data_IF_612174578445
#
_entry.id   IF_612174578445
#
_cell.length_a   1.000
_cell.length_b   1.000
_cell.length_c   1.000
_cell.angle_alpha   90.00
_cell.angle_beta   90.00
_cell.angle_gamma   90.00
#
_symmetry.space_group_name_H-M   'P 1'
#
loop_
_entity.id
_entity.type
_entity.pdbx_description
1 polymer ?
#
# COMPACT_ATOMS: atom_id res chain seq x y z
N UNK A 1 -3.44 5.39 -3.27
CA UNK A 1 -3.56 5.22 -1.97
C UNK A 1 -2.67 6.49 -1.31
N UNK A 2 -3.28 7.32 -0.91
CA UNK A 2 -2.49 8.49 0.06
C UNK A 2 -1.64 8.11 1.01
N UNK A 3 -0.60 6.94 0.91
CA UNK A 3 -0.40 6.04 1.87
C UNK A 3 0.99 7.38 2.84
N UNK A 4 1.79 7.98 1.74
CA UNK A 4 2.06 9.47 2.72
C UNK A 4 1.62 10.10 3.40
N UNK A 5 0.42 10.76 3.07
CA UNK A 5 -0.59 11.33 4.13
C UNK A 5 -0.95 11.16 4.98
N UNK A 6 -1.54 9.19 5.28
CA UNK A 6 -1.64 8.59 6.31
C UNK A 6 -0.85 8.36 6.67
N UNK A 7 0.28 8.12 6.92
CA UNK A 7 1.72 8.07 7.65
C UNK A 7 2.17 9.27 7.81
N UNK A 8 2.21 10.58 7.56
CA UNK A 8 2.52 11.66 8.16
C UNK A 8 1.29 11.96 9.32
N UNK A 9 0.13 11.78 9.20
CA UNK A 9 -1.00 11.86 10.32
C UNK A 9 -0.72 11.32 11.40
N UNK A 10 -0.19 9.52 11.24
CA UNK A 10 0.21 8.75 12.27
C UNK A 10 1.74 9.85 13.40
N UNK A 11 2.25 9.98 12.42
CA UNK A 11 3.82 10.59 12.99
C UNK A 11 3.61 12.05 13.65
N UNK A 12 2.65 12.87 12.62
CA UNK A 12 2.56 14.16 13.79
C UNK A 12 1.21 13.76 14.95
N UNK A 13 1.12 12.82 15.17
CA UNK A 13 -0.07 12.51 16.66
C UNK A 13 1.17 11.16 17.73
N UNK A 14 2.00 11.32 16.98
CA UNK A 14 3.05 10.59 17.95
C UNK A 14 3.51 11.45 19.16
N UNK A 15 4.51 10.67 20.19
CA UNK A 15 4.69 11.64 21.12
C UNK A 15 5.90 12.65 20.53
N UNK A 16 5.43 13.69 21.13
CA UNK A 16 6.11 15.06 20.46
C UNK A 16 7.77 15.08 21.57
N UNK A 17 7.23 14.68 22.46
CA UNK A 17 8.91 14.53 23.12
C UNK A 17 9.98 13.53 22.26
N UNK A 18 9.55 12.58 22.19
CA UNK A 18 9.90 11.29 21.18
C UNK A 18 10.36 11.70 19.61
N UNK A 19 9.21 12.45 19.11
CA UNK A 19 9.61 12.82 18.01
C UNK A 19 9.18 13.96 17.61
N UNK A 20 10.03 14.75 17.63
CA UNK A 20 9.75 16.20 17.65
C UNK A 20 9.49 17.27 16.10
N UNK A 21 10.65 16.27 15.37
CA UNK A 21 9.98 16.90 13.82
C UNK A 21 9.65 15.78 12.90
N UNK A 22 9.13 16.21 12.01
CA UNK A 22 8.72 15.46 10.77
C UNK A 22 8.93 16.02 9.43
N UNK A 23 9.30 15.43 8.74
CA UNK A 23 9.32 16.13 6.89
C UNK A 23 8.76 14.96 6.16
N UNK A 24 7.72 15.51 5.68
CA UNK A 24 7.13 15.10 4.42
C UNK A 24 7.51 16.02 2.65
N UNK A 25 7.74 15.19 2.12
CA UNK A 25 8.16 15.50 0.91
C UNK A 25 7.70 14.55 -0.28
N UNK A 26 6.76 15.72 -1.16
CA UNK A 26 5.62 15.13 -2.09
C UNK A 26 6.47 15.87 -3.50
N UNK A 27 6.65 15.06 -4.19
CA UNK A 27 6.87 15.57 -5.75
C UNK A 27 7.85 16.98 -5.65
N UNK A 28 8.18 18.02 -6.03
CA UNK A 28 8.67 19.08 -5.50
C UNK A 28 8.91 19.82 -4.36
N UNK A 29 7.38 19.34 -3.51
CA UNK A 29 7.51 20.09 -2.07
C UNK A 29 7.97 19.71 -1.06
N UNK A 30 8.34 20.03 0.01
CA UNK A 30 8.88 19.77 1.00
C UNK A 30 7.80 20.83 2.57
N UNK A 31 7.53 19.67 3.65
CA UNK A 31 6.68 20.42 4.53
C UNK A 31 7.68 19.73 5.69
N UNK A 32 8.22 21.31 6.66
CA UNK A 32 8.55 20.63 8.23
C UNK A 32 7.65 20.47 9.18
N UNK A 33 7.22 19.82 10.06
CA UNK A 33 5.87 20.13 10.87
C UNK A 33 7.53 19.93 12.14
N UNK A 34 7.68 21.20 12.88
CA UNK A 34 7.82 21.31 14.30
C UNK A 34 7.00 21.35 15.15
N UNK A 35 6.84 20.27 15.95
CA UNK A 35 5.10 19.68 16.99
C UNK A 35 5.48 19.98 18.40
N UNK A 36 7.19 20.63 18.80
CA UNK A 36 7.13 21.52 19.54
C UNK A 36 6.59 22.95 19.54
N UNK A 37 7.14 23.66 18.65
CA UNK A 37 6.38 24.87 18.44
C UNK A 37 4.95 25.51 17.66
N UNK A 38 4.81 23.51 17.11
CA UNK A 38 3.36 23.47 16.56
C UNK A 38 3.39 24.74 15.07
N UNK A 39 4.20 24.58 14.44
CA UNK A 39 4.94 25.28 13.26
C UNK A 39 5.04 24.68 11.89
N UNK A 40 4.73 24.74 11.00
CA UNK A 40 5.13 24.14 9.64
C UNK A 40 5.89 25.16 8.83
N UNK A 41 6.39 25.26 8.30
CA UNK A 41 7.91 25.20 7.19
C UNK A 41 7.61 24.74 5.88
N UNK A 42 7.12 25.56 4.35
CA UNK A 42 7.19 25.06 3.29
C UNK A 42 8.47 25.32 2.56
N UNK A 43 8.79 24.72 2.11
CA UNK A 43 10.33 25.01 1.36
C UNK A 43 10.06 24.16 -0.64
N UNK A 44 9.82 24.73 -1.26
CA UNK A 44 10.10 24.43 -2.88
C UNK A 44 11.48 24.67 -3.11
N UNK A 45 11.25 23.33 -3.91
CA UNK A 45 12.66 22.63 -4.50
C UNK A 45 13.55 22.05 -3.90
N UNK A 46 14.73 21.15 -4.30
CA UNK A 46 15.51 20.28 -4.13
C UNK A 46 16.55 21.20 -5.09
N UNK A 47 17.86 21.70 -4.17
CA UNK A 47 18.15 21.43 -2.71
C UNK A 47 18.15 23.14 -1.47
N UNK A 48 17.14 22.59 -0.52
CA UNK A 48 16.85 23.27 0.92
C UNK A 48 16.40 22.31 1.69
N UNK A 49 15.64 21.47 1.91
CA UNK A 49 14.97 20.95 2.53
C UNK A 49 16.40 19.85 3.43
N UNK A 50 17.09 19.25 3.02
CA UNK A 50 18.46 18.44 3.16
C UNK A 50 19.19 19.19 4.36
N UNK A 51 19.76 20.29 3.63
CA UNK A 51 20.28 21.50 4.44
C UNK A 51 19.72 21.66 5.96
N UNK A 52 18.85 21.96 6.06
CA UNK A 52 17.55 21.88 7.32
C UNK A 52 17.81 20.62 7.87
N UNK A 53 17.45 19.85 7.58
CA UNK A 53 17.45 18.17 8.18
C UNK A 53 18.73 18.32 8.62
N UNK A 54 19.80 18.66 7.83
CA UNK A 54 21.20 18.04 8.45
C UNK A 54 21.35 19.32 9.57
N UNK A 55 20.93 20.24 9.50
CA UNK A 55 21.03 21.62 10.79
C UNK A 55 20.76 21.04 11.95
N UNK A 56 19.04 20.17 11.98
CA UNK A 56 18.47 19.92 13.04
C UNK A 56 18.61 18.72 13.59
N UNK A 57 19.62 17.84 12.57
CA UNK A 57 20.55 16.45 13.07
C UNK A 57 21.59 16.60 13.89
N UNK A 58 22.40 17.77 13.29
CA UNK A 58 23.62 18.24 13.99
C UNK A 58 23.30 18.77 15.45
N UNK A 59 22.70 19.28 15.50
CA UNK A 59 21.48 19.71 17.34
C UNK A 59 21.23 18.51 17.76
N UNK A 60 21.31 17.73 17.32
CA UNK A 60 20.71 16.31 18.56
C UNK A 60 19.23 16.40 18.41
N UNK A 61 18.40 17.30 17.20
CA UNK A 61 16.87 17.02 17.15
C UNK A 61 16.62 15.94 16.64
N UNK A 62 16.20 15.09 17.18
CA UNK A 62 15.31 13.91 16.82
C UNK A 62 14.14 13.76 15.87
N UNK A 63 14.25 13.17 14.22
CA UNK A 63 13.03 13.77 13.31
C UNK A 63 12.96 12.52 12.87
N UNK A 64 11.91 12.61 11.69
CA UNK A 64 11.41 11.33 10.94
C UNK A 64 11.14 11.83 9.48
N UNK A 65 11.44 11.65 8.35
CA UNK A 65 11.11 11.80 7.40
C UNK A 65 10.27 10.63 6.49
N UNK A 66 9.31 11.48 5.73
CA UNK A 66 8.69 10.57 4.80
C UNK A 66 8.54 11.19 3.46
N UNK A 67 9.79 10.84 2.67
CA UNK A 67 9.60 10.72 0.72
C UNK A 67 8.54 10.20 0.04
N UNK A 68 7.79 10.95 -0.39
CA UNK A 68 6.62 10.60 -0.90
C UNK A 68 6.85 10.23 -2.69
N UNK A 69 7.33 9.27 -3.21
CA UNK A 69 7.79 9.61 -4.98
C UNK A 69 6.71 9.26 -5.65
N UNK A 70 5.80 9.24 -5.07
CA UNK A 70 4.67 8.83 -6.28
C UNK A 70 4.24 9.55 -7.16
N UNK A 71 4.54 11.14 -7.09
CA UNK A 71 3.99 12.23 -7.92
C UNK A 71 5.12 12.55 -8.96
N UNK A 72 6.78 12.66 -8.16
CA UNK A 72 7.63 12.07 -9.01
C UNK A 72 8.44 11.67 -8.63
N UNK A 73 9.12 10.54 -9.07
CA UNK A 73 10.25 10.13 -8.89
C UNK A 73 11.54 11.06 -8.94
N UNK A 74 12.20 11.89 -7.97
CA UNK A 74 13.68 12.54 -7.77
C UNK A 74 14.50 11.05 -7.42
N UNK A 75 15.93 12.03 -7.63
CA UNK A 75 17.01 10.82 -6.91
C UNK A 75 16.42 11.75 -5.54
N UNK A 76 16.29 10.28 -4.39
CA UNK A 76 16.84 11.25 -3.46
C UNK A 76 18.14 12.09 -2.77
N UNK A 77 17.73 12.91 -2.61
CA UNK A 77 19.17 13.76 -1.73
C UNK A 77 20.57 13.00 -1.29
N UNK A 78 21.55 12.46 -1.52
CA UNK A 78 22.60 12.24 -0.87
C UNK A 78 22.92 11.78 0.07
N UNK A 79 22.66 13.02 1.23
CA UNK A 79 22.46 13.23 2.58
C UNK A 79 21.29 12.68 3.81
N UNK A 80 20.35 11.99 3.28
CA UNK A 80 19.14 11.54 3.88
C UNK A 80 18.93 10.40 3.69
N UNK A 81 18.71 8.95 4.60
CA UNK A 81 18.26 10.07 5.85
C UNK A 81 19.56 10.60 6.52
N UNK A 82 19.56 11.65 7.96
CA UNK A 82 20.61 12.52 8.04
C UNK A 82 21.01 11.62 9.74
N UNK A 83 22.01 11.26 10.06
CA UNK A 83 22.28 10.39 11.18
C UNK A 83 21.13 10.85 12.64
N UNK A 84 20.68 9.67 12.93
CA UNK A 84 19.86 9.96 14.19
C UNK A 84 18.56 9.67 13.54
N UNK A 85 18.16 10.00 12.34
CA UNK A 85 16.59 10.46 11.81
C UNK A 85 16.10 8.95 10.95
N UNK A 86 14.91 8.69 11.07
CA UNK A 86 14.47 7.93 10.44
C UNK A 86 13.81 7.95 9.11
N UNK A 87 13.69 7.06 8.12
CA UNK A 87 12.90 7.45 6.88
C UNK A 87 12.11 6.64 6.48
N UNK A 88 10.77 7.06 5.74
CA UNK A 88 10.25 6.07 4.71
C UNK A 88 10.06 5.93 3.87
N UNK A 89 10.29 5.83 2.48
CA UNK A 89 9.92 5.89 1.22
C UNK A 89 8.56 5.18 0.90
N UNK A 90 7.81 6.28 0.07
CA UNK A 90 6.55 5.51 -0.27
C UNK A 90 6.48 5.72 -1.72
N UNK A 91 6.76 4.54 -2.36
CA UNK A 91 7.04 4.21 -3.73
C UNK A 91 5.59 4.02 -4.67
N UNK A 92 5.48 3.82 -5.57
CA UNK A 92 4.55 3.44 -6.57
C UNK A 92 4.65 2.09 -6.45
N UNK A 93 3.47 0.94 -7.13
CA UNK A 93 4.01 -0.22 -6.56
C UNK A 93 4.36 -0.90 -7.82
N UNK A 94 5.54 -0.90 -8.22
CA UNK A 94 6.33 -1.08 -9.46
C UNK A 94 7.95 -1.46 -8.56
N UNK A 95 8.36 -3.24 -8.67
CA UNK A 95 9.71 -3.64 -8.88
C UNK A 95 10.88 -3.06 -9.06
N UNK A 96 10.95 -2.18 -9.94
CA UNK A 96 12.05 -1.75 -9.98
C UNK A 96 12.79 -0.40 -9.57
N UNK A 97 11.52 0.05 -9.09
CA UNK A 97 11.72 1.79 -7.98
C UNK A 97 11.82 0.71 -6.79
N UNK A 98 11.29 -0.62 -5.89
CA UNK A 98 11.34 -1.26 -4.81
C UNK A 98 13.12 -1.40 -4.76
N UNK A 99 13.50 -2.47 -5.88
CA UNK A 99 14.79 -3.34 -6.07
C UNK A 99 15.84 -1.73 -6.15
N UNK A 100 15.51 -0.60 -6.51
CA UNK A 100 16.18 0.44 -6.44
C UNK A 100 16.83 1.11 -5.70
N UNK A 101 15.54 1.25 -4.33
CA UNK A 101 15.45 2.07 -3.00
C UNK A 101 16.18 0.94 -2.12
N UNK A 102 15.38 -0.39 -2.42
CA UNK A 102 16.12 -1.61 -1.37
C UNK A 102 17.88 -1.29 -1.61
N UNK A 103 18.59 -1.78 -2.74
CA UNK A 103 19.90 -1.46 -3.23
C UNK A 103 20.39 -0.49 -2.94
N UNK A 104 19.45 0.37 -2.88
CA UNK A 104 20.55 2.19 -2.51
C UNK A 104 20.62 2.19 -0.84
N UNK A 105 19.69 1.84 -0.54
CA UNK A 105 19.50 2.38 1.53
C UNK A 105 19.62 1.27 2.35
N UNK A 106 19.96 0.29 1.86
CA UNK A 106 19.50 -1.49 2.69
C UNK A 106 18.42 -1.49 3.43
N UNK A 107 17.28 -0.85 2.41
CA UNK A 107 16.49 -0.67 3.52
C UNK A 107 15.38 -1.98 3.80
N UNK A 108 14.39 -1.74 5.01
CA UNK A 108 13.74 -2.65 5.15
C UNK A 108 12.81 -2.70 4.62
N UNK A 109 11.58 -3.70 3.91
CA UNK A 109 10.77 -3.19 3.43
C UNK A 109 9.12 -3.39 5.01
N UNK A 110 8.55 -2.63 4.66
CA UNK A 110 7.49 -2.38 5.72
C UNK A 110 6.19 -2.73 5.12
N UNK A 111 5.57 -4.16 5.34
CA UNK A 111 4.07 -4.11 4.74
C UNK A 111 3.07 -3.54 5.99
N UNK A 112 2.12 -3.20 5.03
CA UNK A 112 0.97 -2.48 6.07
C UNK A 112 -0.29 -3.06 5.51
N UNK A 113 -1.02 -3.06 6.27
CA UNK A 113 -2.60 -4.01 6.25
C UNK A 113 -3.48 -2.92 5.04
N UNK A 114 -4.29 -3.08 3.70
CA UNK A 114 -5.18 -2.83 2.79
C UNK A 114 -6.49 -2.28 4.49
N UNK A 115 -7.32 -1.11 4.24
CA UNK A 115 -7.77 -0.59 4.61
C UNK A 115 -8.65 -1.61 5.02
N UNK A 116 -9.98 -1.74 6.50
CA UNK A 116 -10.64 -2.74 6.78
C UNK A 116 -11.89 -2.04 6.04
N UNK A 117 -12.92 -2.61 6.32
CA UNK A 117 -14.42 -2.40 5.59
C UNK A 117 -14.58 -0.96 6.35
N UNK A 118 -14.61 -1.35 7.53
CA UNK A 118 -15.57 0.07 8.64
C UNK A 118 -14.60 1.47 8.04
N UNK A 119 -12.65 1.55 7.83
CA UNK A 119 -11.88 2.16 7.66
C UNK A 119 -12.67 2.66 5.83
N UNK A 120 -12.93 2.20 4.92
CA UNK A 120 -13.61 2.38 3.84
C UNK A 120 -14.38 2.72 3.71
N UNK A 121 -15.99 2.31 4.67
CA UNK A 121 -16.79 3.02 5.06
C UNK A 121 -16.74 4.34 6.15
N UNK A 122 -16.34 4.85 6.32
CA UNK A 122 -15.89 5.59 6.96
C UNK A 122 -15.48 6.96 5.86
N UNK A 123 -14.34 6.32 5.04
CA UNK A 123 -13.99 7.33 3.71
C UNK A 123 -15.46 8.02 2.98
N UNK A 124 -16.29 6.91 2.28
CA UNK A 124 -17.02 7.03 1.72
C UNK A 124 -18.08 7.62 2.82
N UNK A 125 -18.70 7.79 3.85
CA UNK A 125 -19.17 8.66 4.61
C UNK A 125 -18.75 10.16 4.29
N UNK A 126 -17.10 9.99 4.88
CA UNK A 126 -16.42 11.65 4.58
C UNK A 126 -16.64 12.15 3.14
N UNK A 127 -16.35 11.16 1.96
CA UNK A 127 -16.48 11.57 0.78
C UNK A 127 -18.19 12.24 0.00
N UNK A 128 -18.91 11.70 1.15
CA UNK A 128 -20.32 12.20 0.54
C UNK A 128 -20.93 13.03 1.50
N UNK A 129 -19.88 13.12 2.78
CA UNK A 129 -20.48 14.31 4.25
C UNK A 129 -22.21 15.35 3.98
N UNK A 130 -21.33 15.97 2.75
CA UNK A 130 -22.53 16.98 2.54
C UNK A 130 -23.95 16.62 1.72
N UNK A 131 -23.69 15.23 1.62
CA UNK A 131 -25.14 14.66 0.80
C UNK A 131 -26.74 13.95 1.80
N UNK A 132 -27.53 14.06 1.71
CA UNK A 132 -28.41 13.44 2.28
C UNK A 132 -27.65 11.71 2.99
N UNK A 133 -28.51 11.53 3.71
CA UNK A 133 -27.39 10.00 4.95
C UNK A 133 -28.49 9.05 3.42
N UNK A 134 -29.59 9.20 2.69
CA UNK A 134 -29.45 7.93 2.25
C UNK A 134 -28.86 8.02 0.94
N UNK A 135 -28.18 9.27 -0.13
CA UNK A 135 -27.14 8.96 -1.13
C UNK A 135 -25.58 8.60 -0.44
N UNK A 136 -25.49 8.79 0.75
CA UNK A 136 -24.48 7.87 1.73
C UNK A 136 -24.54 6.74 1.85
N UNK A 137 -25.63 6.12 1.83
CA UNK A 137 -25.91 4.62 2.03
C UNK A 137 -25.77 4.30 0.52
N UNK A 138 -26.36 4.62 -0.27
CA UNK A 138 -26.35 4.14 -1.30
C UNK A 138 -24.60 4.34 -1.88
N UNK A 139 -24.07 5.18 -2.37
CA UNK A 139 -22.49 5.15 -2.55
C UNK A 139 -21.94 3.88 -1.48
N UNK A 140 -22.33 3.94 0.13
CA UNK A 140 -21.43 2.60 0.49
C UNK A 140 -22.32 1.77 0.28
N UNK A 141 -23.32 1.20 -0.56
CA UNK A 141 -23.86 -0.16 -1.22
C UNK A 141 -22.48 -0.51 -2.32
N UNK A 142 -22.91 0.26 -2.99
CA UNK A 142 -21.79 0.42 -3.95
C UNK A 142 -20.41 0.83 -4.10
N UNK A 143 -19.84 0.77 -3.17
CA UNK A 143 -18.60 0.50 -2.92
C UNK A 143 -18.31 -0.73 -2.03
N UNK A 144 -19.01 -0.74 -0.98
CA UNK A 144 -19.27 -2.22 -0.73
C UNK A 144 -19.25 -3.53 -1.68
N UNK A 145 -20.20 -3.03 -2.47
CA UNK A 145 -20.35 -4.08 -3.71
C UNK A 145 -19.02 -4.25 -4.37
N UNK A 146 -18.04 -2.96 -4.80
CA UNK A 146 -16.74 -3.26 -5.38
C UNK A 146 -15.93 -4.15 -4.77
N UNK A 147 -15.59 -3.26 -3.31
CA UNK A 147 -14.62 -4.37 -2.48
C UNK A 147 -15.02 -6.04 -2.29
N UNK A 148 -16.03 -6.40 -2.14
CA UNK A 148 -16.32 -7.61 -2.55
C UNK A 148 -15.93 -8.53 -3.46
N UNK A 149 -15.63 -7.85 -4.26
CA UNK A 149 -15.02 -8.05 -5.85
C UNK A 149 -13.45 -8.08 -5.99
N UNK A 150 -12.78 -6.75 -5.68
CA UNK A 150 -11.51 -6.66 -6.00
C UNK A 150 -10.72 -6.31 -4.95
N UNK A 151 -11.56 -6.27 -3.40
CA UNK A 151 -10.86 -6.25 -2.57
C UNK A 151 -10.87 -4.66 -2.15
N UNK A 152 -10.54 -4.26 -0.79
CA UNK A 152 -9.91 -2.54 -0.30
C UNK A 152 -8.93 -1.98 -1.59
N UNK A 153 -8.80 -2.01 -2.59
CA UNK A 153 -7.87 -1.33 -3.63
C UNK A 153 -8.60 0.19 -3.47
N UNK A 154 -8.76 1.15 -2.92
CA UNK A 154 -8.95 2.55 -2.76
C UNK A 154 -9.60 2.71 -4.12
N UNK A 155 -8.16 2.64 -5.47
CA UNK A 155 -8.39 3.30 -6.52
C UNK A 155 -8.54 2.80 -7.09
N UNK A 156 -9.26 1.36 -6.97
CA UNK A 156 -10.72 0.23 -7.78
C UNK A 156 -11.54 0.73 -7.75
N UNK A 157 -11.60 0.58 -5.99
CA UNK A 157 -13.48 0.53 -5.23
C UNK A 157 -14.24 2.62 -5.75
N UNK A 158 -12.93 2.85 -5.53
CA UNK A 158 -13.85 4.65 -5.81
C UNK A 158 -14.07 5.01 -7.12
N UNK A 159 -13.79 4.22 -8.11
CA UNK A 159 -13.66 5.04 -9.54
C UNK A 159 -14.76 3.42 -10.12
N UNK A 160 -15.44 4.11 -11.06
CA UNK A 160 -16.09 2.80 -11.93
C UNK A 160 -15.07 2.32 -12.81
N UNK A 161 -14.89 3.15 -13.46
CA UNK A 161 -13.72 2.66 -15.35
C UNK A 161 -12.25 1.93 -14.46
N UNK A 162 -12.05 2.81 -13.06
CA UNK A 162 -10.33 1.57 -12.67
C UNK A 162 -11.15 0.22 -11.87
N UNK A 163 -12.76 0.20 -11.53
CA UNK A 163 -12.92 -0.68 -11.24
C UNK A 163 -13.35 -2.15 -12.30
N UNK A 164 -13.60 -1.69 -13.44
CA UNK A 164 -14.16 -2.15 -14.54
C UNK A 164 -13.02 -2.68 -15.02
N UNK A 165 -12.05 -2.24 -15.28
CA UNK A 165 -10.44 -2.31 -15.95
C UNK A 165 -9.92 -3.31 -14.81
N UNK A 166 -9.88 -3.08 -13.44
CA UNK A 166 -9.38 -4.66 -12.36
C UNK A 166 -9.83 -5.57 -12.75
N UNK A 167 -11.27 -5.97 -12.51
CA UNK A 167 -12.46 -6.41 -12.85
C UNK A 167 -11.57 -7.48 -14.19
N UNK A 168 -11.62 -6.84 -15.32
CA UNK A 168 -11.12 -7.66 -16.43
C UNK A 168 -9.55 -7.81 -16.49
N UNK A 169 -8.53 -7.27 -15.78
CA UNK A 169 -7.26 -7.77 -15.88
C UNK A 169 -7.23 -9.26 -14.70
N UNK A 170 -8.18 -9.22 -13.60
CA UNK A 170 -7.86 -10.35 -12.51
C UNK A 170 -8.47 -11.63 -13.73
N UNK A 171 -9.62 -11.06 -14.52
CA UNK A 171 -10.13 -12.52 -15.45
C UNK A 171 -9.42 -12.72 -16.27
N UNK A 172 -8.50 -12.12 -16.75
CA UNK A 172 -7.56 -12.38 -17.79
C UNK A 172 -6.29 -12.56 -17.30
N UNK A 173 -5.86 -12.61 -15.66
CA UNK A 173 -4.65 -13.36 -15.35
C UNK A 173 -5.65 -14.63 -14.14
N UNK A 174 -6.95 -14.90 -14.89
CA UNK A 174 -7.54 -16.10 -13.86
C UNK A 174 -7.51 -17.16 -14.92
N UNK A 175 -7.87 -16.67 -16.34
CA UNK A 175 -8.13 -17.52 -17.34
C UNK A 175 -6.65 -17.94 -17.78
N UNK A 176 -5.59 -16.56 -17.95
CA UNK A 176 -4.47 -17.06 -18.97
C UNK A 176 -3.07 -17.81 -17.96
N UNK A 177 -3.61 -18.60 -16.56
CA UNK A 177 -2.77 -18.87 -15.75
C UNK A 177 -3.26 -20.25 -16.02
N UNK A 178 -2.01 -21.27 -15.66
CA UNK A 178 -1.90 -22.39 -15.43
C UNK A 178 -2.17 -22.82 -14.30
N UNK A 179 -3.00 -24.09 -13.50
CA UNK A 179 -3.08 -24.69 -12.36
C UNK A 179 -2.22 -24.82 -11.45
N UNK A 180 -0.92 -25.17 -12.12
CA UNK A 180 -0.37 -25.08 -10.87
C UNK A 180 0.37 -23.68 -10.36
N UNK A 181 0.62 -22.58 -11.00
CA UNK A 181 0.17 -20.92 -11.05
C UNK A 181 -0.61 -20.79 -9.81
N UNK A 182 -1.85 -21.37 -9.99
CA UNK A 182 -2.90 -20.86 -9.25
C UNK A 182 -3.13 -21.39 -8.13
N UNK A 183 -2.44 -22.77 -8.05
CA UNK A 183 -2.33 -23.56 -7.05
C UNK A 183 -1.20 -23.04 -5.71
N UNK A 184 -0.05 -22.46 -6.36
CA UNK A 184 0.72 -21.12 -6.03
C UNK A 184 0.27 -20.06 -4.96
N UNK A 185 -0.80 -19.33 -5.49
CA UNK A 185 -1.00 -18.26 -5.06
C UNK A 185 -2.63 -18.84 -4.26
N UNK A 186 -2.78 -19.93 -4.16
CA UNK A 186 -3.73 -20.34 -2.88
C UNK A 186 -2.91 -20.88 -1.75
N UNK A 187 -1.75 -20.71 -2.26
CA UNK A 187 -0.84 -21.10 -0.86
C UNK A 187 -0.91 -20.10 0.24
N UNK A 188 -2.18 -20.28 0.84
CA UNK A 188 -2.79 -19.04 1.73
C UNK A 188 -2.14 -19.27 3.23
N UNK A 189 -1.28 -18.63 3.76
CA UNK A 189 -0.23 -19.58 5.13
C UNK A 189 1.48 -19.07 4.68
N UNK A 190 1.37 -19.37 3.11
CA UNK A 190 3.20 -19.42 3.08
C UNK A 190 3.82 -17.78 3.51
N UNK A 191 4.86 -18.04 3.97
CA UNK A 191 5.72 -16.74 4.47
C UNK A 191 5.54 -15.47 2.79
N UNK A 192 5.21 -14.69 3.30
CA UNK A 192 5.67 -13.60 1.82
C UNK A 192 6.59 -13.78 1.22
N UNK A 193 6.53 -13.96 -0.08
CA UNK A 193 7.73 -14.38 -1.01
C UNK A 193 7.82 -13.14 -1.72
N UNK A 194 8.24 -12.50 -2.01
CA UNK A 194 8.44 -10.92 -3.22
C UNK A 194 8.05 -11.50 -4.50
N UNK A 195 7.62 -12.78 -4.69
CA UNK A 195 7.23 -13.36 -6.42
C UNK A 195 6.02 -12.33 -6.53
N UNK A 196 6.95 -11.28 -7.48
CA UNK A 196 6.46 -10.17 -7.98
C UNK A 196 6.00 -10.60 -9.41
N UNK A 197 5.15 -11.68 -9.54
CA UNK A 197 4.63 -12.19 -10.76
C UNK A 197 3.81 -11.10 -10.84
N UNK A 198 3.21 -11.16 -12.48
CA UNK A 198 1.85 -10.29 -12.74
C UNK A 198 0.24 -10.96 -12.22
N UNK A 199 0.20 -11.92 -11.63
CA UNK A 199 -0.93 -12.71 -11.39
C UNK A 199 -0.90 -12.54 -9.91
N UNK A 200 0.48 -12.00 -9.09
CA UNK A 200 0.13 -11.65 -7.58
C UNK A 200 -0.58 -10.53 -7.51
N UNK A 201 0.03 -9.38 -8.40
CA UNK A 201 -0.54 -7.99 -7.93
C UNK A 201 -1.68 -8.08 -9.11
N UNK A 202 -2.23 -9.04 -9.44
CA UNK A 202 -3.92 -9.24 -9.97
C UNK A 202 -4.26 -9.76 -9.11
N UNK A 203 -4.21 -10.88 -8.29
CA UNK A 203 -5.31 -11.74 -7.58
C UNK A 203 -5.17 -11.78 -6.04
N UNK A 204 -2.99 -11.20 -5.41
CA UNK A 204 -3.37 -11.27 -3.89
C UNK A 204 -3.41 -9.63 -3.56
N UNK A 205 -3.12 -10.41 -1.65
CA UNK A 205 -3.03 -9.41 -1.09
C UNK A 205 -2.06 -9.25 0.00
N UNK A 206 -1.34 -8.67 0.86
CA UNK A 206 -0.53 -9.15 1.78
C UNK A 206 -0.93 -8.65 3.22
N UNK A 207 -1.33 -9.68 4.07
CA UNK A 207 -1.91 -9.20 5.47
C UNK A 207 -0.71 -9.39 6.45
N UNK A 208 -0.55 -8.83 7.43
CA UNK A 208 -0.11 -8.89 8.36
C UNK A 208 -0.87 -9.63 9.52
N UNK A 209 -0.14 -10.66 10.20
CA UNK A 209 -0.83 -11.70 10.88
C UNK A 209 -0.04 -11.76 12.09
N UNK A 210 -0.48 -11.47 13.33
CA UNK A 210 0.09 -12.07 14.50
C UNK A 210 0.08 -13.33 15.21
N UNK A 211 1.13 -14.06 14.96
CA UNK A 211 1.25 -15.33 16.26
C UNK A 211 0.83 -14.83 17.33
N UNK A 212 1.30 -16.33 18.52
CA UNK A 212 1.00 -15.54 19.76
C UNK A 212 2.43 -15.70 20.60
N UNK A 213 3.65 -15.63 19.59
CA UNK A 213 4.78 -14.59 20.27
C UNK A 213 4.75 -13.22 19.89
N UNK A 214 4.15 -12.68 19.73
CA UNK A 214 4.31 -11.07 19.02
C UNK A 214 4.97 -10.85 17.87
N UNK A 215 5.21 -12.00 17.28
CA UNK A 215 6.05 -12.38 15.93
C UNK A 215 4.72 -11.86 15.19
N UNK A 216 5.13 -10.76 14.24
CA UNK A 216 4.43 -10.43 13.02
C UNK A 216 5.06 -10.71 11.40
N UNK A 217 3.55 -11.81 10.97
CA UNK A 217 4.50 -12.41 9.51
C UNK A 217 3.31 -11.52 8.48
N UNK A 218 3.74 -11.04 7.38
CA UNK A 218 3.30 -10.77 6.20
C UNK A 218 2.85 -12.50 5.90
N UNK A 219 1.29 -12.18 5.42
CA UNK A 219 1.20 -13.61 4.77
C UNK A 219 0.10 -13.31 3.55
N UNK A 220 0.59 -13.39 2.58
CA UNK A 220 0.17 -13.73 1.31
C UNK A 220 -1.89 -14.45 0.87
N UNK A 221 -2.91 -13.76 0.73
CA UNK A 221 -4.28 -14.15 0.72
C UNK A 221 -4.84 -13.37 0.05
N UNK A 222 -5.57 -14.02 -1.31
CA UNK A 222 -6.62 -13.74 -1.90
C UNK A 222 -7.16 -12.22 -1.37
N UNK A 223 -7.36 -11.22 -2.66
CA UNK A 223 -7.78 -10.06 -2.35
C UNK A 223 -9.30 -9.85 -2.21
N UNK A 224 -10.05 -10.75 -2.73
CA UNK A 224 -11.44 -10.53 -2.72
C UNK A 224 -12.37 -12.17 -2.43
N UNK A 225 -13.14 -12.02 -1.73
CA UNK A 225 -13.91 -13.86 -2.00
C UNK A 225 -14.63 -13.71 -3.26
N UNK A 226 -14.62 -13.04 -3.81
CA UNK A 226 -15.28 -12.91 -5.57
C UNK A 226 -13.84 -14.15 -6.29
N UNK A 227 -12.30 -13.62 -5.96
CA UNK A 227 -11.63 -14.05 -7.15
C UNK A 227 -11.23 -15.25 -6.03
N UNK A 228 -11.65 -15.40 -5.25
CA UNK A 228 -11.39 -17.19 -4.28
C UNK A 228 -12.48 -17.74 -5.06
N UNK A 229 -13.42 -17.16 -5.40
CA UNK A 229 -14.54 -18.47 -6.05
C UNK A 229 -14.51 -18.34 -7.08
N UNK A 230 -13.92 -17.46 -8.16
CA UNK A 230 -13.51 -17.91 -9.92
C UNK A 230 -11.97 -18.49 -9.71
N UNK A 231 -11.16 -18.51 -9.38
CA UNK A 231 -9.73 -19.05 -8.87
C UNK A 231 -9.81 -20.47 -8.70
N UNK A 232 -10.53 -20.88 -7.46
CA UNK A 232 -11.31 -22.31 -7.26
C UNK A 232 -11.83 -22.79 -8.16
N UNK A 233 -13.11 -22.28 -8.92
CA UNK A 233 -13.82 -22.79 -9.88
C UNK A 233 -12.98 -23.38 -11.60
N UNK A 234 -11.74 -22.11 -11.44
CA UNK A 234 -11.31 -22.68 -12.59
C UNK A 234 -9.89 -23.94 -12.40
N UNK A 235 -9.76 -23.82 -11.09
CA UNK A 235 -9.09 -25.04 -11.05
C UNK A 235 -9.71 -26.27 -10.57
N UNK A 236 -10.93 -26.29 -10.51
CA UNK A 236 -12.17 -27.43 -10.71
C UNK A 236 -12.16 -27.69 -11.93
N UNK A 237 -12.33 -27.16 -13.07
CA UNK A 237 -12.12 -27.24 -14.34
C UNK A 237 -11.16 -27.91 -14.92
N UNK A 238 -9.96 -27.10 -14.52
CA UNK A 238 -8.89 -27.96 -15.18
C UNK A 238 -8.17 -29.47 -14.54
N UNK A 239 -8.92 -29.62 -12.97
CA UNK A 239 -8.74 -30.84 -12.17
C UNK A 239 -9.44 -32.30 -13.28
N UNK A 240 -10.62 -31.43 -13.34
CA UNK A 240 -12.40 -32.15 -14.32
C UNK A 240 -11.46 -32.80 -15.89
N UNK A 241 -10.56 -31.93 -16.84
CA UNK A 241 -10.23 -31.95 -17.89
C UNK A 241 -9.02 -32.95 -17.66
N UNK A 242 -8.11 -33.32 -16.59
CA UNK A 242 -6.87 -34.11 -16.61
C UNK A 242 -7.44 -35.31 -16.18
N UNK A 243 -8.26 -35.75 -15.64
CA UNK A 243 -9.19 -36.81 -15.06
C UNK A 243 -9.37 -37.76 -16.38
N UNK A 244 -10.01 -36.66 -17.30
CA UNK A 244 -10.89 -37.42 -19.13
C UNK A 244 -8.84 -37.51 -19.91
N UNK A 245 -7.81 -37.27 -19.51
CA UNK A 245 -6.64 -37.61 -20.74
C UNK A 245 -5.86 -38.88 -20.40
N UNK A 246 -6.29 -39.62 -18.88
CA UNK A 246 -6.03 -40.83 -18.75
C UNK A 246 -6.73 -42.35 -18.95
N UNK A 247 -7.50 -41.60 -19.79
CA UNK A 247 -8.14 -42.70 -20.40
C UNK A 247 -7.88 -43.46 -21.72
N UNK A 248 -6.29 -44.26 -21.49
CA UNK A 248 -6.12 -44.96 -22.61
C UNK A 248 -5.76 -46.67 -21.85
#
# INVERSE_FOLDING_TARGET
MAAGSYLLYQLLHYDAEKLPVVVYVIGSQSFLFDKTTKTVSTYMDDPRIDDVVNIFSLRGVRGYCIYDATLACRQLPAGLPCRGWGMIVVTPPNKNEYERWTKKMDATAIVTNCPEENDVRAMCIWMKRNRPPQEQAEYWKEVRGRMNNVGPILRSIFSKQAYDDRIKACQQAVDGSAASELERNLGIGCCYSSNDSDLSRKLVRVVRVRRGNNIELPLNVLISPHLERETLSRLENEMKQSDFIFSF
#
